data_IF_051394977329
#
_entry.id   IF_051394977329
#
_cell.length_a   1.000
_cell.length_b   1.000
_cell.length_c   1.000
_cell.angle_alpha   90.00
_cell.angle_beta   90.00
_cell.angle_gamma   90.00
#
_symmetry.space_group_name_H-M   'P 1'
#
loop_
_entity.id
_entity.type
_entity.pdbx_description
1 polymer ?
#
# COMPACT_ATOMS: atom_id res chain seq x y z
N UNK A 1 -0.26 -8.77 47.88
CA UNK A 1 1.29 -8.19 47.39
C UNK A 1 1.40 -7.80 45.93
N UNK A 2 1.81 -6.95 45.60
CA UNK A 2 2.36 -6.96 43.61
C UNK A 2 3.50 -7.35 43.70
N UNK A 3 3.85 -8.24 42.44
CA UNK A 3 4.33 -9.63 42.24
C UNK A 3 6.13 -8.71 42.18
N UNK A 4 7.25 -8.87 42.24
CA UNK A 4 8.64 -8.83 42.65
C UNK A 4 8.95 -7.92 41.46
N UNK A 5 8.10 -8.56 40.20
CA UNK A 5 9.08 -8.54 38.67
C UNK A 5 8.14 -7.64 37.75
N UNK A 6 7.51 -7.28 37.80
CA UNK A 6 6.39 -5.84 37.27
C UNK A 6 7.41 -5.03 36.61
N UNK A 7 7.41 -4.83 35.57
CA UNK A 7 8.40 -3.67 34.78
C UNK A 7 6.88 -2.36 34.49
N UNK A 8 7.42 -1.40 35.28
CA UNK A 8 6.62 -0.12 35.10
C UNK A 8 7.02 1.16 33.96
N UNK A 9 6.39 0.90 32.64
CA UNK A 9 6.83 2.09 31.68
C UNK A 9 5.34 3.33 31.84
N UNK A 10 6.33 4.39 32.09
CA UNK A 10 4.95 5.80 31.94
C UNK A 10 5.55 6.24 30.84
N UNK A 11 4.24 5.90 30.51
CA UNK A 11 3.65 6.69 28.92
C UNK A 11 3.14 8.27 29.25
N UNK A 12 4.01 9.12 28.38
CA UNK A 12 3.53 10.44 28.33
C UNK A 12 3.41 10.75 26.80
N UNK A 13 2.40 11.87 26.81
CA UNK A 13 2.29 12.39 25.06
C UNK A 13 3.75 12.54 24.62
N UNK A 14 4.36 13.53 25.42
CA UNK A 14 5.61 13.88 25.23
C UNK A 14 6.82 12.78 24.65
N UNK A 15 6.58 11.96 25.62
CA UNK A 15 7.58 10.42 25.19
C UNK A 15 7.15 9.61 24.04
N UNK A 16 6.09 9.89 23.56
CA UNK A 16 5.18 9.00 22.26
C UNK A 16 5.83 10.34 21.36
N UNK A 17 5.23 11.32 20.81
CA UNK A 17 5.87 12.28 20.37
C UNK A 17 7.48 11.74 19.92
N UNK A 18 7.94 12.31 20.78
CA UNK A 18 9.59 11.71 20.54
C UNK A 18 9.84 10.47 20.32
N UNK A 19 9.40 9.48 20.37
CA UNK A 19 9.20 8.22 19.98
C UNK A 19 9.04 8.07 18.18
N UNK A 20 7.37 8.59 18.22
CA UNK A 20 7.17 8.46 16.99
C UNK A 20 8.26 9.71 16.27
N UNK A 21 8.59 10.53 16.26
CA UNK A 21 9.43 11.21 15.21
C UNK A 21 11.07 10.59 15.03
N UNK A 22 11.53 9.00 16.32
CA UNK A 22 12.47 8.66 16.21
C UNK A 22 12.11 7.77 15.56
N UNK A 23 11.07 6.86 15.46
CA UNK A 23 10.38 6.07 13.92
C UNK A 23 10.34 6.71 12.76
N UNK A 24 10.07 7.99 12.43
CA UNK A 24 9.80 8.67 11.34
C UNK A 24 11.43 8.52 10.92
N UNK A 25 12.89 9.42 12.17
CA UNK A 25 13.94 9.45 11.21
C UNK A 25 14.67 7.79 10.92
N UNK A 26 14.69 6.94 11.34
CA UNK A 26 15.54 5.18 11.79
C UNK A 26 14.57 4.77 10.55
N UNK A 27 13.44 4.88 10.14
CA UNK A 27 12.86 3.71 9.06
C UNK A 27 13.31 4.20 7.65
N UNK A 28 14.01 3.00 6.61
CA UNK A 28 13.57 3.50 5.18
C UNK A 28 13.09 3.72 4.34
N UNK A 29 11.44 3.55 5.02
CA UNK A 29 10.26 3.79 4.11
C UNK A 29 9.52 4.14 5.25
N UNK A 30 8.51 4.77 4.27
CA UNK A 30 7.21 5.37 5.02
C UNK A 30 6.34 3.89 5.16
N UNK A 31 6.40 3.39 4.23
CA UNK A 31 5.78 1.81 5.06
C UNK A 31 6.01 0.97 6.12
N UNK A 32 6.78 1.11 6.30
CA UNK A 32 7.73 0.49 8.14
C UNK A 32 7.18 1.20 9.04
N UNK A 33 7.33 2.65 8.82
CA UNK A 33 6.89 3.99 9.70
C UNK A 33 5.65 3.39 10.09
N UNK A 34 4.37 3.00 9.23
CA UNK A 34 3.21 3.37 9.43
C UNK A 34 2.58 1.94 9.95
N UNK A 35 3.83 0.70 9.19
CA UNK A 35 3.37 -0.74 9.95
C UNK A 35 4.04 -0.45 11.93
N UNK A 36 4.77 0.51 11.73
CA UNK A 36 5.59 0.65 13.54
C UNK A 36 4.33 1.15 14.26
N UNK A 37 3.61 2.15 13.23
CA UNK A 37 3.02 3.35 14.33
C UNK A 37 2.01 2.18 14.83
N UNK A 38 1.43 1.79 13.30
CA UNK A 38 -0.42 0.95 13.94
C UNK A 38 0.70 -0.43 14.75
N UNK A 39 1.23 -0.82 14.96
CA UNK A 39 1.79 -1.60 15.94
C UNK A 39 1.33 -1.53 16.98
N UNK A 40 1.80 -0.29 17.58
CA UNK A 40 2.36 0.68 18.60
C UNK A 40 0.56 1.19 19.33
N UNK A 41 -0.29 1.82 17.95
CA UNK A 41 -1.54 2.09 18.58
C UNK A 41 -2.36 0.15 19.12
N UNK A 42 -1.95 -0.63 18.17
CA UNK A 42 -2.81 -2.28 18.64
C UNK A 42 -1.88 -2.79 20.35
N UNK A 43 -0.95 -1.93 20.35
CA UNK A 43 -0.16 -2.53 21.73
C UNK A 43 -0.60 -1.48 22.52
N UNK A 44 -0.92 -0.67 22.69
CA UNK A 44 -1.46 0.48 23.69
C UNK A 44 -2.92 0.30 24.25
N UNK A 45 -3.85 -0.27 22.66
CA UNK A 45 -5.32 -0.59 23.02
C UNK A 45 -5.15 -1.87 23.61
N UNK A 46 -4.41 -2.99 23.61
CA UNK A 46 -4.35 -3.94 24.15
C UNK A 46 -3.72 -4.07 25.57
N UNK A 47 -3.06 -3.37 26.06
CA UNK A 47 -2.16 -3.20 27.55
C UNK A 47 -2.39 -2.34 28.16
N UNK A 48 -3.36 -1.35 28.01
CA UNK A 48 -4.07 -0.09 28.66
C UNK A 48 -5.47 -0.94 28.80
N UNK A 49 -5.86 -1.06 30.68
CA UNK A 49 -7.20 -1.57 30.91
C UNK A 49 -8.14 -0.68 30.17
N UNK A 50 -9.04 -1.07 29.79
CA UNK A 50 -10.32 -0.81 28.92
C UNK A 50 -11.42 0.58 29.64
N UNK A 51 -10.97 0.56 31.21
CA UNK A 51 -11.77 1.50 31.65
C UNK A 51 -10.79 2.88 31.69
N UNK A 52 -9.12 2.77 31.12
CA UNK A 52 -8.74 3.82 31.32
C UNK A 52 -8.41 4.04 30.08
N UNK A 53 -9.24 3.99 29.07
CA UNK A 53 -9.31 4.91 27.30
C UNK A 53 -10.29 5.81 27.48
N UNK A 54 -10.58 5.98 28.65
CA UNK A 54 -11.30 6.80 29.00
C UNK A 54 -10.48 8.22 29.16
N UNK A 55 -9.81 8.33 30.01
CA UNK A 55 -8.47 9.14 30.52
C UNK A 55 -8.34 10.36 29.36
N UNK A 56 -7.91 11.65 29.74
CA UNK A 56 -7.58 12.38 28.64
C UNK A 56 -6.12 11.79 28.46
N UNK A 57 -5.22 11.38 29.23
CA UNK A 57 -3.97 11.04 28.50
C UNK A 57 -3.51 10.23 28.07
N UNK A 58 -4.77 9.04 27.56
CA UNK A 58 -4.80 7.97 26.63
C UNK A 58 -5.29 9.14 25.45
N UNK A 59 -6.15 9.41 25.67
CA UNK A 59 -6.48 10.08 24.36
C UNK A 59 -6.05 10.99 23.80
N UNK A 60 -5.01 11.89 24.49
CA UNK A 60 -3.74 12.62 24.02
C UNK A 60 -3.02 11.86 23.35
N UNK A 61 -2.41 10.62 23.57
CA UNK A 61 -1.61 9.73 23.23
C UNK A 61 -1.88 8.84 21.97
N UNK A 62 -3.50 9.07 22.05
CA UNK A 62 -3.87 8.39 21.13
C UNK A 62 -3.87 9.35 19.91
N UNK A 63 -4.05 10.45 20.19
CA UNK A 63 -4.23 11.57 18.66
C UNK A 63 -2.65 11.95 18.53
N UNK A 64 -1.86 11.75 19.13
CA UNK A 64 -0.23 12.18 18.85
C UNK A 64 -0.14 11.12 17.61
N UNK A 65 -0.29 9.51 17.97
CA UNK A 65 -0.07 8.39 16.87
C UNK A 65 -0.81 8.86 15.79
N UNK A 66 -1.96 9.18 15.93
CA UNK A 66 -2.56 9.19 14.67
C UNK A 66 -2.36 9.99 14.08
N UNK A 67 -1.66 11.49 14.29
CA UNK A 67 -1.46 12.43 13.75
C UNK A 67 -0.20 12.35 12.73
N UNK A 68 0.74 11.21 13.35
CA UNK A 68 2.17 10.57 13.08
C UNK A 68 1.43 9.82 11.87
N UNK A 69 0.72 8.83 11.82
CA UNK A 69 0.16 7.77 10.81
C UNK A 69 -0.59 8.68 9.77
N UNK A 70 -1.27 9.63 10.02
CA UNK A 70 -1.64 10.10 9.05
C UNK A 70 -1.09 11.52 8.13
N UNK A 71 -0.07 11.61 8.94
CA UNK A 71 1.35 12.26 7.91
C UNK A 71 2.22 11.35 7.41
N UNK A 72 2.40 10.24 7.92
CA UNK A 72 2.92 8.86 7.28
C UNK A 72 2.17 7.87 6.29
N UNK A 73 1.28 8.75 6.07
CA UNK A 73 0.46 7.94 4.95
C UNK A 73 0.18 8.75 3.74
N UNK A 74 0.01 10.20 4.13
CA UNK A 74 0.23 11.17 2.94
C UNK A 74 1.75 10.67 2.34
N UNK A 75 2.80 11.03 2.96
CA UNK A 75 4.05 10.76 2.56
C UNK A 75 4.36 9.43 1.86
N UNK A 76 3.94 8.20 2.01
CA UNK A 76 3.67 7.21 1.43
C UNK A 76 3.01 7.13 0.23
N UNK A 77 1.94 7.67 0.42
CA UNK A 77 0.77 8.01 -1.10
C UNK A 77 1.91 8.90 -2.01
N UNK A 78 2.43 10.06 -1.90
CA UNK A 78 3.05 10.62 -2.65
C UNK A 78 5.03 9.87 -3.13
N UNK A 79 5.07 9.40 -2.33
CA UNK A 79 6.45 8.56 -2.67
C UNK A 79 6.01 7.92 -3.44
N UNK A 80 4.74 6.66 -3.54
CA UNK A 80 4.26 5.43 -3.73
C UNK A 80 4.01 6.50 -5.25
N UNK A 81 3.37 7.42 -5.69
CA UNK A 81 3.47 8.23 -7.10
C UNK A 81 3.89 8.67 -7.42
N UNK A 82 5.01 9.10 -6.82
CA UNK A 82 6.55 9.16 -8.06
C UNK A 82 7.06 7.78 -8.52
N UNK A 83 7.03 6.81 -7.45
CA UNK A 83 7.65 5.90 -7.89
C UNK A 83 7.14 4.96 -8.85
N UNK A 84 5.37 5.09 -8.96
CA UNK A 84 4.74 5.17 -10.42
C UNK A 84 4.86 5.42 -11.21
N UNK A 85 5.42 6.67 -11.25
CA UNK A 85 5.49 7.44 -12.16
C UNK A 85 6.72 6.99 -13.53
N UNK A 86 7.71 6.58 -12.52
CA UNK A 86 8.83 5.87 -13.02
C UNK A 86 8.62 4.50 -13.26
N UNK A 87 7.94 4.03 -12.66
CA UNK A 87 7.30 2.64 -13.62
C UNK A 87 6.98 2.39 -14.51
N UNK A 88 5.86 3.46 -14.63
CA UNK A 88 5.01 3.36 -16.09
C UNK A 88 5.75 3.90 -17.25
N UNK A 89 6.98 4.87 -16.77
CA UNK A 89 7.81 5.14 -17.79
C UNK A 89 8.95 3.77 -18.52
N UNK A 90 9.69 3.40 -17.64
CA UNK A 90 10.69 2.28 -17.53
C UNK A 90 9.62 1.00 -17.64
N UNK A 91 8.11 0.76 -17.78
CA UNK A 91 7.11 -0.06 -18.01
C UNK A 91 7.27 -0.75 -17.20
N UNK A 92 7.87 -1.19 -15.88
CA UNK A 92 8.27 -2.19 -14.74
C UNK A 92 7.07 -2.39 -14.03
N UNK A 93 6.54 -3.83 -14.35
CA UNK A 93 4.93 -4.22 -13.82
C UNK A 93 5.79 -5.02 -12.67
N UNK A 94 6.55 -5.35 -12.25
CA UNK A 94 6.93 -5.56 -11.16
C UNK A 94 6.64 -4.77 -10.09
N UNK A 95 7.35 -3.38 -10.10
CA UNK A 95 7.19 -2.15 -9.29
C UNK A 95 5.74 -1.45 -9.19
N UNK A 96 5.31 -2.07 -10.29
CA UNK A 96 3.31 -1.55 -10.26
C UNK A 96 3.09 -2.50 -9.22
N UNK A 97 3.02 -3.74 -9.50
CA UNK A 97 2.32 -5.11 -8.36
C UNK A 97 2.90 -4.74 -7.16
N UNK A 98 4.28 -4.27 -7.00
CA UNK A 98 4.72 -4.05 -5.59
C UNK A 98 3.82 -2.53 -4.75
N UNK A 99 4.02 -1.93 -5.68
CA UNK A 99 3.03 -0.34 -4.99
C UNK A 99 1.80 -0.59 -4.92
N UNK A 100 0.96 -1.95 -5.55
CA UNK A 100 -0.19 -2.13 -5.60
C UNK A 100 -0.57 -3.05 -4.76
N UNK A 101 0.37 -3.88 -4.07
CA UNK A 101 0.06 -5.17 -2.85
C UNK A 101 0.77 -4.33 -1.74
N UNK A 102 1.24 -3.18 -1.66
CA UNK A 102 1.22 -1.97 -0.05
C UNK A 102 0.47 -1.24 -0.32
N UNK A 103 -0.78 -0.94 -1.12
CA UNK A 103 -1.45 -0.08 -0.66
C UNK A 103 -3.11 -0.73 -0.51
N UNK A 104 -4.22 -0.29 0.18
CA UNK A 104 -5.34 -0.48 -0.27
C UNK A 104 -5.75 -0.22 -1.66
N UNK A 105 -6.66 -0.66 -2.35
CA UNK A 105 -7.32 -0.70 -3.48
C UNK A 105 -7.58 0.79 -4.04
N UNK A 106 -8.10 1.55 -3.24
CA UNK A 106 -8.83 3.05 -3.04
C UNK A 106 -7.01 4.07 -2.80
N UNK A 107 -6.18 3.60 -2.33
CA UNK A 107 -5.07 4.03 -2.04
C UNK A 107 -4.48 3.93 -3.24
N UNK A 108 -4.02 2.99 -3.93
CA UNK A 108 -3.78 2.90 -5.52
C UNK A 108 -4.28 3.38 -6.53
N UNK A 109 -6.00 3.62 -6.46
CA UNK A 109 -6.41 4.05 -7.15
C UNK A 109 -6.04 6.22 -6.74
N UNK A 110 -5.76 6.79 -5.77
CA UNK A 110 -5.08 7.93 -5.63
C UNK A 110 -3.49 8.34 -6.03
N UNK A 111 -3.18 7.02 -5.61
CA UNK A 111 -1.79 7.26 -6.57
C UNK A 111 -1.50 6.94 -8.05
N UNK A 112 -2.38 5.93 -8.50
CA UNK A 112 -2.82 6.19 -9.76
C UNK A 112 -3.09 7.30 -10.47
N UNK A 113 -3.94 8.29 -10.15
CA UNK A 113 -4.88 9.26 -10.35
C UNK A 113 -3.42 10.31 -10.28
N UNK A 114 -2.62 10.23 -9.10
CA UNK A 114 -1.39 11.80 -9.05
C UNK A 114 -0.33 11.48 -10.05
N UNK A 115 -0.35 9.96 -10.41
CA UNK A 115 0.54 9.54 -11.65
C UNK A 115 0.38 9.62 -12.97
N UNK A 116 -0.49 9.66 -13.19
CA UNK A 116 -1.45 9.96 -14.67
C UNK A 116 -1.17 11.15 -14.65
N UNK A 117 -1.40 12.26 -13.99
CA UNK A 117 -1.39 13.63 -13.92
C UNK A 117 -0.29 14.36 -13.90
N UNK A 118 1.23 13.11 -14.00
CA UNK A 118 2.06 13.51 -13.93
C UNK A 118 2.96 13.41 -15.48
N UNK A 119 2.15 12.30 -16.51
CA UNK A 119 2.84 11.91 -17.61
C UNK A 119 2.22 13.03 -18.56
N UNK A 120 3.25 12.60 -19.56
CA UNK A 120 3.02 13.77 -20.89
C UNK A 120 1.59 12.47 -21.71
N UNK A 121 0.75 13.53 -22.72
CA UNK A 121 0.38 12.92 -23.11
C UNK A 121 0.63 11.29 -24.46
N UNK A 122 1.70 11.68 -24.62
CA UNK A 122 2.76 10.53 -25.29
C UNK A 122 2.77 9.22 -24.71
N UNK A 123 3.15 9.67 -23.21
CA UNK A 123 3.50 8.95 -21.75
C UNK A 123 2.39 8.41 -21.96
N UNK A 124 1.81 8.82 -21.89
CA UNK A 124 -0.18 8.07 -22.09
C UNK A 124 -0.36 7.40 -22.41
N UNK A 125 -0.18 7.12 -23.89
CA UNK A 125 -0.29 6.57 -25.24
C UNK A 125 0.13 5.29 -24.88
N UNK A 126 1.54 5.69 -24.94
CA UNK A 126 2.49 4.42 -24.45
C UNK A 126 1.83 3.11 -23.45
N UNK A 127 1.92 3.93 -22.20
CA UNK A 127 1.64 3.01 -21.35
C UNK A 127 0.33 2.46 -21.15
N UNK A 128 -0.63 3.31 -21.55
CA UNK A 128 -2.06 2.68 -21.73
C UNK A 128 -1.77 1.16 -23.00
N UNK A 129 -1.39 1.46 -23.90
CA UNK A 129 -0.87 0.60 -24.99
C UNK A 129 -0.12 -0.62 -24.43
N UNK A 130 0.87 -0.26 -23.82
CA UNK A 130 1.90 -1.45 -22.98
C UNK A 130 1.10 -2.00 -22.06
N UNK A 131 0.09 -1.38 -20.97
CA UNK A 131 -0.38 -2.20 -19.93
C UNK A 131 -1.82 -3.36 -20.46
N UNK A 132 -2.01 -2.56 -21.76
CA UNK A 132 -2.97 -3.41 -22.67
C UNK A 132 -2.17 -4.27 -23.25
N UNK A 133 -1.33 -4.95 -23.92
CA UNK A 133 -0.70 -5.83 -24.65
C UNK A 133 -0.04 -6.66 -23.35
N UNK A 134 -0.03 -6.19 -22.46
CA UNK A 134 0.55 -7.50 -21.20
C UNK A 134 -0.51 -8.00 -20.56
N UNK A 135 -1.77 -7.33 -20.47
CA UNK A 135 -2.91 -8.26 -19.74
C UNK A 135 -3.37 -8.84 -20.93
N UNK A 136 -3.15 -8.79 -22.15
CA UNK A 136 -3.63 -9.55 -23.81
C UNK A 136 -2.45 -10.69 -23.67
N UNK A 137 -1.24 -10.95 -23.70
CA UNK A 137 -0.16 -11.40 -23.52
C UNK A 137 -0.56 -12.54 -22.52
N UNK A 138 -0.74 -11.93 -21.02
CA UNK A 138 -1.50 -12.40 -19.88
C UNK A 138 -2.10 -13.60 -19.88
N UNK A 139 -3.67 -12.96 -20.59
CA UNK A 139 -4.97 -13.87 -20.80
C UNK A 139 -4.20 -15.32 -21.49
N UNK A 140 -3.70 -14.66 -22.66
CA UNK A 140 -3.69 -15.54 -23.53
C UNK A 140 -2.61 -16.39 -23.36
N UNK A 141 -1.45 -16.02 -22.66
CA UNK A 141 -0.55 -17.41 -21.82
C UNK A 141 -1.23 -18.21 -21.04
N UNK A 142 -2.19 -17.80 -19.97
CA UNK A 142 -2.91 -18.63 -18.94
C UNK A 142 -4.24 -19.19 -19.49
N UNK A 143 -4.89 -19.17 -20.80
CA UNK A 143 -5.64 -19.63 -21.54
C UNK A 143 -4.97 -21.12 -21.89
N UNK A 144 -3.48 -20.81 -22.85
CA UNK A 144 -3.07 -21.88 -23.00
C UNK A 144 -2.47 -23.05 -22.11
N UNK A 145 -2.47 -22.18 -20.74
CA UNK A 145 -1.78 -22.88 -19.99
C UNK A 145 -2.96 -23.95 -19.16
N UNK A 146 -4.77 -23.66 -19.73
CA UNK A 146 -5.80 -24.07 -18.60
C UNK A 146 -5.87 -25.43 -18.90
N UNK A 147 -5.51 -25.89 -20.50
CA UNK A 147 -6.16 -27.06 -21.18
C UNK A 147 -7.15 -26.81 -21.24
N UNK A 148 -8.24 -25.82 -20.61
CA UNK A 148 -9.52 -26.11 -20.48
C UNK A 148 -9.82 -24.82 -21.17
N UNK A 149 -11.29 -24.55 -22.06
CA UNK A 149 -11.42 -23.51 -23.02
C UNK A 149 -12.16 -22.48 -22.63
N UNK A 150 -12.48 -22.66 -21.34
CA UNK A 150 -12.97 -21.55 -20.29
C UNK A 150 -12.64 -21.29 -19.21
N UNK A 151 -11.55 -21.87 -19.14
CA UNK A 151 -10.73 -21.43 -17.71
C UNK A 151 -9.33 -20.89 -17.77
N UNK A 152 -8.74 -20.01 -17.07
CA UNK A 152 -7.48 -19.49 -16.89
C UNK A 152 -6.53 -19.51 -15.94
N UNK A 153 -5.21 -20.69 -16.10
CA UNK A 153 -4.61 -20.85 -15.59
C UNK A 153 -3.24 -19.99 -15.33
N UNK A 154 -3.63 -18.92 -14.62
CA UNK A 154 -1.84 -17.94 -14.37
C UNK A 154 -1.18 -18.38 -13.95
N UNK A 155 -1.16 -19.52 -12.92
CA UNK A 155 -0.11 -19.94 -12.77
C UNK A 155 0.60 -20.56 -13.00
N UNK A 156 0.14 -21.52 -14.05
CA UNK A 156 0.58 -22.31 -15.28
C UNK A 156 1.49 -21.63 -16.39
N UNK A 157 0.91 -20.58 -16.32
CA UNK A 157 1.27 -19.46 -17.30
C UNK A 157 2.74 -19.01 -16.89
N UNK A 158 3.23 -18.91 -15.30
CA UNK A 158 4.14 -18.34 -14.79
C UNK A 158 3.70 -17.00 -14.79
N UNK A 159 2.32 -16.73 -14.37
CA UNK A 159 1.96 -15.31 -14.43
C UNK A 159 1.37 -15.36 -12.45
N UNK A 160 1.61 -14.47 -11.82
CA UNK A 160 1.30 -14.26 -10.23
C UNK A 160 -0.42 -13.41 -10.79
N UNK A 161 -1.38 -14.29 -10.08
CA UNK A 161 -2.57 -13.24 -9.84
C UNK A 161 -2.13 -12.10 -9.50
N UNK A 162 -1.50 -11.24 -8.43
CA UNK A 162 -1.83 -10.45 -8.01
C UNK A 162 -0.93 -9.11 -8.74
N UNK A 163 -0.38 -9.47 -9.79
CA UNK A 163 0.21 -8.84 -10.92
C UNK A 163 -0.32 -8.74 -11.65
N UNK A 164 -1.17 -9.81 -12.53
CA UNK A 164 -2.43 -9.62 -13.50
C UNK A 164 -3.59 -8.41 -12.76
N UNK A 165 -3.85 -8.44 -11.23
CA UNK A 165 -4.54 -7.65 -10.96
C UNK A 165 -4.34 -6.63 -10.76
N UNK A 166 -3.05 -5.84 -10.65
CA UNK A 166 -2.92 -4.97 -10.71
C UNK A 166 -2.51 -4.38 -11.82
N UNK A 167 -1.71 -4.73 -12.76
CA UNK A 167 -1.53 -4.53 -14.32
C UNK A 167 -3.21 -4.20 -15.02
N UNK A 168 -4.30 -5.03 -14.56
CA UNK A 168 -5.78 -4.51 -15.04
C UNK A 168 -6.28 -3.36 -14.34
N UNK A 169 -5.97 -3.52 -13.44
CA UNK A 169 -6.52 -1.98 -12.16
C UNK A 169 -5.84 -0.82 -13.07
N UNK A 170 -4.60 -0.76 -13.21
CA UNK A 170 -3.54 0.26 -13.74
C UNK A 170 -4.29 0.19 -15.19
N UNK A 171 -4.19 -0.49 -16.17
CA UNK A 171 -4.89 -0.50 -17.56
C UNK A 171 -6.22 0.30 -17.61
N UNK A 172 -7.20 0.11 -16.64
CA UNK A 172 -8.49 0.57 -16.72
C UNK A 172 -8.44 2.44 -16.00
N UNK A 173 -7.28 2.19 -14.97
CA UNK A 173 -7.07 3.53 -14.73
C UNK A 173 -6.18 4.69 -15.62
N UNK A 174 -5.65 4.14 -16.69
CA UNK A 174 -5.06 4.46 -17.84
C UNK A 174 -6.05 5.57 -18.88
N UNK A 175 -7.25 4.70 -18.61
CA UNK A 175 -8.41 5.00 -19.70
C UNK A 175 -8.71 3.89 -20.47
N UNK A 176 -8.12 2.36 -20.34
CA UNK A 176 -8.85 1.28 -20.89
C UNK A 176 -9.82 0.66 -20.17
N UNK A 177 -10.70 -0.42 -21.41
CA UNK A 177 -11.50 -1.24 -21.00
C UNK A 177 -10.86 -2.55 -21.07
N UNK A 178 -10.80 -3.20 -20.49
CA UNK A 178 -11.02 -4.72 -20.39
C UNK A 178 -12.27 -5.55 -20.81
N UNK A 179 -12.21 -5.94 -22.19
CA UNK A 179 -13.57 -6.84 -22.57
C UNK A 179 -13.20 -8.19 -21.85
N UNK A 180 -13.93 -8.22 -20.83
CA UNK A 180 -14.45 -9.63 -20.09
C UNK A 180 -15.02 -10.39 -21.19
N UNK A 181 -13.95 -11.48 -21.67
CA UNK A 181 -14.96 -12.82 -22.33
C UNK A 181 -15.28 -13.33 -21.52
N UNK A 182 -16.48 -13.68 -21.39
CA UNK A 182 -17.77 -14.07 -20.65
C UNK A 182 -17.73 -15.70 -21.27
#
# INVERSE_FOLDING_TARGET
MPLPNEIQVRLTPEKIAAHCQELDKQSASAGHTLAALTGLQTCLATMVPSGDHGLPVYREIMAVIEQHATATRARLLEESAIALVRALRERNQHEITHIHAALSRNGFMLVAKQAIAQLLSEELVVSTAWAKSWCEDAITRAQAASGYPDSLNFQGAGIQPEAYAAMTEMFAYLGGSVTYIA
#
